data_IF_439126571806
#
_entry.id   IF_439126571806
#
_cell.length_a   1.000
_cell.length_b   1.000
_cell.length_c   1.000
_cell.angle_alpha   90.00
_cell.angle_beta   90.00
_cell.angle_gamma   90.00
#
_symmetry.space_group_name_H-M   'P 1'
#
loop_
_entity.id
_entity.type
_entity.pdbx_description
1 polymer ?
#
# COMPACT_ATOMS: atom_id res chain seq x y z
N UNK A 1 1.85 -9.54 -17.12
CA UNK A 1 1.95 -11.12 -16.81
C UNK A 1 0.96 -11.46 -16.89
N UNK A 2 0.08 -12.56 -17.13
CA UNK A 2 -1.55 -12.88 -16.56
C UNK A 2 -0.88 -13.72 -15.69
N UNK A 3 -1.70 -13.08 -14.25
CA UNK A 3 -2.01 -14.10 -13.52
C UNK A 3 -2.43 -15.34 -13.81
N UNK A 4 -2.31 -16.67 -12.65
CA UNK A 4 -3.45 -17.68 -12.82
C UNK A 4 -4.75 -16.98 -12.34
N UNK A 5 -5.91 -17.36 -12.47
CA UNK A 5 -7.10 -17.06 -12.09
C UNK A 5 -7.48 -17.81 -10.59
N UNK A 6 -7.46 -16.69 -10.11
CA UNK A 6 -7.75 -16.89 -8.11
C UNK A 6 -6.06 -17.12 -7.55
N UNK A 7 -5.05 -16.17 -8.66
CA UNK A 7 -3.68 -15.59 -8.17
C UNK A 7 -4.19 -14.19 -7.69
N UNK A 8 -3.68 -13.25 -6.99
CA UNK A 8 -3.69 -12.11 -6.67
C UNK A 8 -2.46 -11.43 -6.10
N UNK A 9 -2.02 -10.58 -6.37
CA UNK A 9 -0.78 -9.59 -6.22
C UNK A 9 -0.89 -8.34 -5.61
N UNK A 10 -0.31 -7.82 -4.41
CA UNK A 10 0.27 -7.02 -3.47
C UNK A 10 1.08 -6.22 -3.79
N UNK A 11 0.43 -4.23 -3.89
CA UNK A 11 2.60 -3.78 -4.36
C UNK A 11 2.85 -3.28 -2.80
N UNK A 12 4.04 -3.80 -2.59
CA UNK A 12 4.48 -3.26 -1.71
C UNK A 12 5.77 -2.17 -2.27
N UNK A 13 6.28 -1.23 -0.76
CA UNK A 13 7.27 -1.06 -0.84
C UNK A 13 8.67 -1.19 -0.33
N UNK A 14 9.53 -1.12 -0.28
CA UNK A 14 10.86 -1.24 0.40
C UNK A 14 11.54 0.02 1.03
N UNK A 15 11.16 0.35 2.72
CA UNK A 15 11.50 1.32 3.47
C UNK A 15 12.98 1.55 3.36
N UNK A 16 13.16 2.55 3.23
CA UNK A 16 14.59 2.98 3.17
C UNK A 16 15.23 3.44 4.60
N UNK A 17 14.78 3.22 5.22
CA UNK A 17 15.21 3.64 6.63
C UNK A 17 15.73 1.94 7.01
N UNK A 18 14.71 0.96 7.30
CA UNK A 18 14.67 -0.59 7.79
C UNK A 18 15.11 -1.63 6.32
N UNK A 19 15.18 -0.85 5.63
CA UNK A 19 15.74 -1.71 4.61
C UNK A 19 14.42 -2.83 4.26
N UNK A 20 12.99 -3.01 4.55
CA UNK A 20 12.03 -3.90 4.95
C UNK A 20 10.94 -3.60 3.85
N UNK A 21 10.46 -4.73 3.82
CA UNK A 21 9.06 -4.74 2.37
C UNK A 21 7.82 -4.08 3.41
N UNK A 22 7.38 -3.57 2.70
CA UNK A 22 5.94 -2.96 3.88
C UNK A 22 4.82 -2.38 2.80
N UNK A 23 3.63 -2.03 3.13
CA UNK A 23 2.25 -2.03 2.48
C UNK A 23 2.76 -0.19 2.48
N UNK A 24 2.58 0.72 1.62
CA UNK A 24 2.69 1.75 1.78
C UNK A 24 1.93 2.95 2.48
N UNK A 25 2.48 3.71 3.35
CA UNK A 25 1.37 4.26 4.22
C UNK A 25 2.19 5.48 5.43
N UNK A 26 1.76 6.35 5.63
CA UNK A 26 2.16 6.69 6.58
C UNK A 26 1.00 7.67 7.82
N UNK A 27 1.51 8.81 8.30
CA UNK A 27 1.16 9.53 9.41
C UNK A 27 -0.58 9.93 8.36
N UNK A 28 -1.50 10.36 9.21
CA UNK A 28 -2.44 10.93 8.76
C UNK A 28 -2.37 12.75 8.94
N UNK A 29 -2.77 13.02 8.47
CA UNK A 29 -2.40 14.84 8.57
C UNK A 29 -3.40 15.39 9.72
N UNK A 30 -2.82 16.39 9.91
CA UNK A 30 -4.43 17.00 10.62
C UNK A 30 -5.85 17.61 9.79
N UNK A 31 -6.95 17.35 10.49
CA UNK A 31 -7.83 17.35 9.73
C UNK A 31 -8.23 16.49 8.52
N UNK A 32 -7.39 15.38 8.08
CA UNK A 32 -7.22 14.88 6.72
C UNK A 32 -8.19 12.94 7.30
N UNK A 33 -8.61 12.83 6.29
CA UNK A 33 -9.53 11.78 6.47
C UNK A 33 -8.45 10.67 6.21
N UNK A 34 -8.28 9.13 7.03
CA UNK A 34 -7.38 8.43 7.02
C UNK A 34 -7.42 7.91 5.48
N UNK A 35 -8.85 7.57 4.89
CA UNK A 35 -9.08 6.92 3.18
C UNK A 35 -8.22 8.10 2.26
N UNK A 36 -8.12 9.35 2.38
CA UNK A 36 -7.40 10.26 1.93
C UNK A 36 -5.99 9.83 2.46
N UNK A 37 -5.44 9.95 3.10
CA UNK A 37 -4.20 9.89 3.75
C UNK A 37 -3.68 8.66 3.22
N UNK A 38 -4.65 7.40 3.19
CA UNK A 38 -4.26 6.22 2.66
C UNK A 38 -3.93 6.16 0.69
N UNK A 39 -4.86 7.04 0.21
CA UNK A 39 -4.21 7.68 -1.31
C UNK A 39 -3.01 8.39 -1.42
N UNK A 40 -2.95 9.93 -0.11
CA UNK A 40 -1.72 10.49 -0.93
C UNK A 40 -0.54 9.84 -0.34
N UNK A 41 -0.26 8.74 0.82
CA UNK A 41 0.93 8.19 1.04
C UNK A 41 1.30 7.05 -0.64
N UNK A 42 0.19 6.07 -1.01
CA UNK A 42 0.21 5.75 -2.18
C UNK A 42 1.18 6.59 -3.11
N UNK A 43 0.50 7.65 -3.35
CA UNK A 43 0.84 8.37 -4.75
C UNK A 43 2.31 8.67 -4.04
N UNK A 44 2.73 9.07 -3.04
CA UNK A 44 4.21 9.96 -2.36
C UNK A 44 5.15 8.81 -2.47
N UNK A 45 4.68 7.61 -2.15
CA UNK A 45 5.57 6.76 -1.74
C UNK A 45 5.58 5.28 -2.89
N UNK A 46 4.40 5.45 -3.44
CA UNK A 46 5.03 4.32 -4.42
C UNK A 46 4.12 4.62 -5.88
N UNK A 47 3.65 5.78 -6.49
CA UNK A 47 3.54 6.40 -7.73
C UNK A 47 3.68 7.93 -7.91
N UNK A 48 5.11 7.78 -7.85
CA UNK A 48 5.77 9.18 -8.03
C UNK A 48 6.17 8.85 -9.16
N UNK A 49 6.00 9.95 -10.12
CA UNK A 49 5.74 10.29 -11.71
C UNK A 49 6.59 11.31 -12.47
N UNK A 50 7.70 11.70 -13.26
CA UNK A 50 8.48 12.37 -13.32
C UNK A 50 7.74 13.78 -14.19
N UNK A 51 6.85 12.67 -15.50
CA UNK A 51 6.08 13.46 -16.72
C UNK A 51 4.71 14.21 -16.14
N UNK A 52 4.09 15.14 -16.70
CA UNK A 52 2.65 15.62 -15.82
C UNK A 52 1.89 14.79 -16.78
N UNK A 53 2.77 14.10 -18.12
CA UNK A 53 1.48 13.26 -19.11
C UNK A 53 1.52 11.88 -18.33
N UNK A 54 2.21 11.14 -17.66
CA UNK A 54 2.11 10.16 -17.13
C UNK A 54 1.40 9.88 -15.93
N UNK A 55 1.78 11.61 -14.89
CA UNK A 55 0.61 11.60 -13.59
C UNK A 55 -0.79 11.77 -13.97
N UNK A 56 -1.23 12.26 -15.00
CA UNK A 56 -2.60 12.75 -15.62
C UNK A 56 -2.86 11.03 -16.18
N UNK A 57 -2.08 10.14 -16.79
CA UNK A 57 -2.53 9.21 -17.83
C UNK A 57 -2.89 8.05 -16.31
N UNK A 58 -1.95 8.42 -15.29
CA UNK A 58 -2.30 7.36 -13.86
C UNK A 58 -3.55 7.85 -13.23
N UNK A 59 -3.85 9.09 -12.75
CA UNK A 59 -4.94 10.03 -12.19
C UNK A 59 -6.16 8.95 -13.26
N UNK A 60 -6.37 9.68 -14.27
CA UNK A 60 -7.58 8.95 -15.03
C UNK A 60 -7.61 6.62 -14.85
N UNK A 61 -6.47 6.40 -14.42
CA UNK A 61 -6.59 4.71 -14.86
C UNK A 61 -6.87 4.67 -13.27
N UNK A 62 -6.92 5.31 -12.09
CA UNK A 62 -7.05 5.39 -10.87
C UNK A 62 -7.83 5.69 -10.01
N UNK A 63 -8.78 6.33 -10.87
CA UNK A 63 -10.47 7.15 -10.83
C UNK A 63 -11.27 6.21 -10.02
N UNK A 64 -11.36 5.09 -10.68
CA UNK A 64 -12.14 3.88 -10.37
C UNK A 64 -11.70 2.92 -9.10
N UNK A 65 -10.69 2.72 -8.98
CA UNK A 65 -9.91 1.74 -8.17
C UNK A 65 -10.06 2.83 -6.82
N UNK A 66 -10.14 4.61 -6.57
CA UNK A 66 -10.13 5.17 -5.40
C UNK A 66 -11.84 5.25 -4.92
N UNK A 67 -12.48 5.09 -5.44
CA UNK A 67 -13.85 4.68 -5.03
C UNK A 67 -14.14 2.87 -4.77
N UNK A 68 -13.26 2.26 -4.99
CA UNK A 68 -13.66 0.93 -4.33
C UNK A 68 -13.11 0.27 -3.07
N UNK A 69 -12.34 1.37 -2.58
CA UNK A 69 -11.62 1.63 -1.34
C UNK A 69 -12.30 0.63 0.07
N UNK A 70 -12.01 -0.66 0.97
CA UNK A 70 -12.31 -0.68 1.79
C UNK A 70 -11.80 -1.04 2.94
N UNK A 71 -12.35 -0.82 3.81
CA UNK A 71 -11.64 -1.28 5.25
C UNK A 71 -11.51 -2.13 5.41
N UNK A 72 -10.29 -3.10 5.64
CA UNK A 72 -9.93 -3.97 6.17
C UNK A 72 -9.55 -4.10 7.89
N UNK A 73 -8.98 -2.93 8.23
CA UNK A 73 -8.56 -3.04 9.62
C UNK A 73 -8.44 -1.65 10.15
N UNK A 74 -9.06 -1.34 11.55
CA UNK A 74 -9.01 -0.09 12.14
C UNK A 74 -8.58 -0.15 13.32
N UNK A 75 -7.30 0.55 14.05
CA UNK A 75 -7.74 0.39 15.63
C UNK A 75 -5.65 0.62 15.95
N UNK A 76 -5.91 -0.31 17.59
CA UNK A 76 -4.61 -0.22 17.61
C UNK A 76 -3.71 -0.96 17.06
N UNK A 77 -2.00 -0.67 16.66
CA UNK A 77 -1.17 -1.04 16.73
C UNK A 77 -0.13 -1.34 17.53
N UNK A 78 0.33 -2.38 17.71
CA UNK A 78 1.78 -2.62 18.57
C UNK A 78 2.99 -1.96 18.20
N UNK A 79 3.08 -0.89 18.80
CA UNK A 79 4.49 -0.07 18.28
C UNK A 79 5.62 -0.26 18.93
N UNK A 80 6.98 -0.20 19.02
CA UNK A 80 7.66 0.62 19.82
C UNK A 80 7.47 2.08 20.33
N UNK A 81 7.17 2.72 19.52
CA UNK A 81 6.91 4.03 20.08
C UNK A 81 5.46 4.58 20.96
N UNK A 82 4.70 3.27 20.96
CA UNK A 82 3.85 3.31 21.99
C UNK A 82 3.97 3.65 23.33
N UNK A 83 3.32 4.75 23.97
CA UNK A 83 4.07 4.42 25.84
C UNK A 83 2.57 5.07 26.51
N UNK A 84 2.69 4.85 27.61
CA UNK A 84 1.04 4.69 28.66
C UNK A 84 0.38 6.04 28.81
N UNK A 85 0.50 7.08 27.64
CA UNK A 85 -0.24 8.28 27.21
C UNK A 85 -0.23 8.49 25.63
N UNK A 86 0.69 7.64 25.00
CA UNK A 86 0.43 7.91 23.39
C UNK A 86 0.50 6.70 22.46
N UNK A 87 -0.43 6.62 21.76
CA UNK A 87 0.36 4.80 20.83
C UNK A 87 -0.83 5.58 19.25
N UNK A 88 0.00 4.50 19.01
CA UNK A 88 -0.36 4.98 17.26
C UNK A 88 -1.55 3.35 16.99
N UNK A 89 -2.79 4.54 15.98
CA UNK A 89 -3.34 3.62 15.26
C UNK A 89 -3.78 3.52 14.22
N UNK A 90 -3.74 2.56 13.27
CA UNK A 90 -3.34 2.70 11.58
C UNK A 90 -5.19 2.26 11.61
N UNK A 91 -5.51 2.56 10.31
CA UNK A 91 -6.44 2.53 8.99
C UNK A 91 -6.04 2.00 7.81
N UNK A 92 -6.58 0.64 7.79
CA UNK A 92 -5.69 -0.20 6.42
C UNK A 92 -6.69 -0.37 5.28
N UNK A 93 -6.93 0.44 3.78
CA UNK A 93 -7.67 0.09 2.87
C UNK A 93 -7.42 -0.98 1.79
N UNK A 94 -8.10 -1.91 1.30
CA UNK A 94 -8.02 -2.76 0.18
C UNK A 94 -8.52 -1.88 -0.75
N UNK A 95 -7.78 -1.44 -1.78
CA UNK A 95 -8.16 -0.78 -3.17
C UNK A 95 -7.22 -2.27 -4.26
N UNK A 96 -8.98 -2.67 -4.77
CA UNK A 96 -8.60 -3.72 -5.80
C UNK A 96 -8.50 -3.18 -6.88
N UNK A 97 -7.46 -3.38 -7.91
CA UNK A 97 -7.22 -2.58 -9.19
C UNK A 97 -7.33 -3.37 -10.82
N UNK A 98 -7.32 -2.93 -11.56
CA UNK A 98 -6.97 -3.76 -12.84
C UNK A 98 -5.70 -3.47 -13.55
N UNK A 99 -5.79 -4.03 -14.92
CA UNK A 99 -4.86 -4.09 -15.35
C UNK A 99 -4.55 -2.97 -16.19
N UNK A 100 -5.51 -1.72 -16.01
CA UNK A 100 -5.45 -0.26 -16.85
C UNK A 100 -4.45 0.41 -15.50
N UNK A 101 -4.85 -0.03 -14.22
CA UNK A 101 -4.22 0.64 -12.79
C UNK A 101 -2.66 0.61 -13.27
N UNK A 102 -2.16 -0.76 -13.42
CA UNK A 102 -1.10 -1.30 -12.93
C UNK A 102 -0.51 -0.94 -14.08
N UNK A 103 -0.63 -1.09 -15.77
CA UNK A 103 -0.17 -0.66 -16.83
C UNK A 103 0.31 0.85 -16.33
N UNK A 104 -0.54 1.90 -15.95
CA UNK A 104 -0.11 3.24 -16.02
C UNK A 104 0.70 3.57 -14.73
N UNK A 105 0.80 2.74 -13.17
CA UNK A 105 1.58 2.61 -12.71
C UNK A 105 2.97 2.49 -12.62
N UNK A 106 3.40 1.09 -13.67
CA UNK A 106 4.67 0.80 -14.03
C UNK A 106 5.49 1.63 -14.36
N UNK A 107 5.02 3.27 -14.92
CA UNK A 107 5.92 4.46 -15.39
C UNK A 107 5.75 4.95 -13.71
N UNK A 108 5.45 4.89 -13.03
CA UNK A 108 5.72 5.35 -11.71
C UNK A 108 7.38 4.86 -11.11
N UNK A 109 7.67 5.70 -9.74
CA UNK A 109 8.51 4.62 -8.93
C UNK A 109 8.48 4.82 -7.51
N UNK A 110 8.92 4.49 -6.67
CA UNK A 110 9.54 4.50 -5.40
C UNK A 110 9.48 5.86 -5.51
N UNK A 111 8.85 7.40 -4.03
CA UNK A 111 9.19 8.22 -3.74
C UNK A 111 9.52 8.24 -2.14
N UNK A 112 9.90 9.97 -2.03
CA UNK A 112 10.60 9.91 -0.48
C UNK A 112 11.06 8.91 0.48
N UNK A 113 10.51 8.51 0.97
CA UNK A 113 10.94 7.02 2.24
C UNK A 113 10.70 5.88 1.75
N UNK A 114 10.54 5.70 0.81
CA UNK A 114 10.79 4.08 -0.18
C UNK A 114 11.57 3.93 -1.39
N UNK A 115 12.55 3.15 -1.12
CA UNK A 115 13.55 2.98 -2.39
C UNK A 115 13.72 2.01 -3.09
N UNK A 116 12.56 1.14 -3.49
CA UNK A 116 11.82 -0.16 -4.29
C UNK A 116 10.68 -0.10 -4.29
N UNK A 117 9.65 -0.62 -5.27
CA UNK A 117 9.01 -1.13 -5.21
C UNK A 117 8.25 -2.08 -6.11
N UNK A 118 7.20 -3.09 -5.59
CA UNK A 118 7.21 -4.57 -6.29
C UNK A 118 6.19 -4.94 -5.89
N UNK A 119 5.26 -5.60 -7.01
CA UNK A 119 3.80 -6.90 -6.82
C UNK A 119 4.66 -7.88 -6.31
N UNK A 120 3.86 -8.48 -5.47
CA UNK A 120 4.01 -9.59 -4.84
C UNK A 120 3.11 -10.30 -4.54
N UNK A 121 3.17 -11.52 -5.53
CA UNK A 121 2.29 -13.16 -4.93
C UNK A 121 1.79 -13.34 -3.91
N UNK A 122 0.58 -12.56 -3.40
CA UNK A 122 -0.23 -12.60 -2.19
C UNK A 122 -0.12 -13.95 -1.37
N UNK A 123 0.19 -14.88 -2.48
CA UNK A 123 -0.01 -16.69 -1.47
C UNK A 123 1.44 -16.79 -0.93
N UNK A 124 2.32 -15.72 -1.59
CA UNK A 124 3.73 -15.74 -1.18
C UNK A 124 4.23 -15.36 0.37
N UNK A 125 2.92 -14.55 0.92
CA UNK A 125 3.42 -13.27 1.96
C UNK A 125 3.22 -14.48 2.75
N UNK A 126 4.47 -14.23 4.02
CA UNK A 126 4.46 -15.52 5.30
C UNK A 126 4.89 -17.14 4.72
N UNK A 127 5.58 -17.11 3.47
CA UNK A 127 6.45 -18.66 2.87
C UNK A 127 7.82 -17.45 2.30
N UNK A 128 8.49 -18.43 2.58
CA UNK A 128 9.57 -18.32 2.19
C UNK A 128 10.56 -17.50 2.27
N UNK A 129 10.74 -16.76 3.29
CA UNK A 129 11.64 -15.54 4.44
C UNK A 129 11.27 -14.36 3.70
N UNK A 130 9.75 -14.19 3.01
CA UNK A 130 9.73 -12.78 3.19
C UNK A 130 9.01 -11.89 4.44
N UNK A 131 9.78 -11.32 5.23
CA UNK A 131 8.91 -10.88 6.26
C UNK A 131 8.28 -9.81 5.86
N UNK A 132 7.40 -9.08 6.28
CA UNK A 132 7.05 -7.26 6.07
C UNK A 132 7.44 -7.05 7.60
N UNK A 133 7.26 -5.36 7.30
CA UNK A 133 7.68 -4.54 8.47
C UNK A 133 6.05 -4.48 9.42
N UNK A 134 6.37 -4.68 10.68
CA UNK A 134 5.69 -4.91 11.91
C UNK A 134 4.40 -5.47 11.69
N UNK A 135 3.17 -5.10 11.68
CA UNK A 135 1.87 -6.05 11.50
C UNK A 135 1.23 -6.00 10.60
N UNK A 136 1.93 -5.88 9.33
CA UNK A 136 1.79 -5.81 7.84
C UNK A 136 1.00 -7.25 7.73
N UNK A 137 1.65 -8.72 7.85
CA UNK A 137 1.26 -9.41 7.18
C UNK A 137 -0.24 -9.98 8.24
N UNK A 138 -0.36 -9.14 9.11
CA UNK A 138 -1.85 -9.73 9.63
C UNK A 138 -2.87 -9.00 9.10
N UNK A 139 -2.78 -8.17 8.82
CA UNK A 139 -3.68 -6.62 7.72
C UNK A 139 -3.97 -7.88 5.88
N UNK A 140 -2.72 -8.42 5.70
CA UNK A 140 -3.01 -8.99 4.39
C UNK A 140 -3.69 -10.37 5.08
N UNK A 141 -3.40 -10.89 6.02
CA UNK A 141 -4.48 -12.19 6.08
C UNK A 141 -6.06 -12.02 6.30
N UNK A 142 -6.56 -10.50 6.92
CA UNK A 142 -7.69 -10.27 6.79
C UNK A 142 -7.66 -10.00 5.52
N UNK A 143 -7.08 -9.15 4.60
CA UNK A 143 -7.77 -8.77 3.41
C UNK A 143 -7.91 -10.01 2.56
N UNK A 144 -7.07 -11.09 2.69
CA UNK A 144 -7.26 -12.25 2.00
C UNK A 144 -8.38 -12.98 1.85
N UNK A 145 -9.34 -12.83 3.35
CA UNK A 145 -10.54 -13.57 3.79
C UNK A 145 -11.82 -13.17 3.01
N UNK A 146 -11.30 -11.54 2.32
CA UNK A 146 -11.93 -11.00 1.08
C UNK A 146 -12.07 -10.99 0.18
N UNK A 147 -11.19 -11.74 -0.62
CA UNK A 147 -11.30 -11.86 -2.02
C UNK A 147 -11.54 -13.32 -2.21
#
# INVERSE_FOLDING_TARGET
RELPSGSYEVLLVLRADTGEWALPGGMVDPHEKAVHAARREFMEEAANFTSDEDREAFRHAAAAVWESGALVYRGYVDDPRNTDNAWLETAVYHFHSDSRFSHALAKGRAGDDATDRKWVDLMSIGKGGMMLYASHEQFLHVAKKRL
#
